data_IF_823973165126
#
_entry.id   IF_823973165126
#
_cell.length_a   1.000
_cell.length_b   1.000
_cell.length_c   1.000
_cell.angle_alpha   90.00
_cell.angle_beta   90.00
_cell.angle_gamma   90.00
#
_symmetry.space_group_name_H-M   'P 1'
#
loop_
_entity.id
_entity.type
_entity.pdbx_description
1 polymer ?
#
# COMPACT_ATOMS: atom_id res chain seq x y z
N UNK A 1 -9.53 -27.01 4.76
CA UNK A 1 -10.07 -25.82 4.51
C UNK A 1 -9.82 -24.82 3.24
N UNK A 2 -10.54 -24.68 2.55
CA UNK A 2 -10.27 -23.45 1.42
C UNK A 2 -10.43 -21.56 2.27
N UNK A 3 -9.16 -21.83 2.37
CA UNK A 3 -8.62 -20.14 3.34
C UNK A 3 -9.79 -19.34 2.22
N UNK A 4 -9.60 -18.81 2.62
CA UNK A 4 -11.10 -17.82 1.85
C UNK A 4 -9.83 -16.20 1.23
N UNK A 5 -9.64 -16.68 0.16
CA UNK A 5 -8.87 -15.34 -0.42
C UNK A 5 -9.51 -14.45 -1.20
N UNK A 6 -9.51 -13.44 -0.61
CA UNK A 6 -10.35 -12.05 -1.26
C UNK A 6 -9.69 -11.82 -2.53
N UNK A 7 -10.69 -11.47 -3.42
CA UNK A 7 -9.82 -10.98 -5.03
C UNK A 7 -9.67 -8.94 -4.47
N UNK A 8 -8.70 -9.07 -4.58
CA UNK A 8 -8.52 -7.48 -4.91
C UNK A 8 -8.80 -6.25 -5.09
N UNK A 9 -10.33 -6.11 -5.97
CA UNK A 9 -10.72 -5.30 -7.10
C UNK A 9 -11.86 -5.67 -5.77
N UNK A 10 -12.45 -6.48 -4.53
CA UNK A 10 -13.28 -5.91 -3.88
C UNK A 10 -13.03 -5.52 -2.44
N UNK A 11 -11.76 -4.24 -2.68
CA UNK A 11 -11.31 -3.83 -1.32
C UNK A 11 -11.64 -2.48 -2.05
N UNK A 12 -12.45 -1.75 -1.18
CA UNK A 12 -13.00 -0.16 -1.13
C UNK A 12 -12.02 0.43 -1.13
N UNK A 13 -10.96 0.29 -0.29
CA UNK A 13 -9.98 1.09 0.50
C UNK A 13 -9.01 1.11 -0.64
N UNK A 14 -8.24 2.57 -1.08
CA UNK A 14 -7.21 2.91 -0.97
C UNK A 14 -6.04 3.74 -1.20
N UNK A 15 -5.13 3.14 -0.56
CA UNK A 15 -3.62 4.00 -0.48
C UNK A 15 -2.78 4.61 -1.73
N UNK A 16 -2.75 6.06 -1.90
CA UNK A 16 -1.86 6.70 -3.20
C UNK A 16 -0.34 6.66 -2.37
N UNK A 17 0.55 5.93 -3.28
CA UNK A 17 2.11 6.01 -3.15
C UNK A 17 2.75 5.89 -4.36
N UNK A 18 3.85 7.14 -4.18
CA UNK A 18 4.76 7.24 -5.00
C UNK A 18 5.34 5.95 -5.89
N UNK A 19 5.79 6.24 -6.62
CA UNK A 19 6.50 4.77 -7.72
C UNK A 19 7.43 4.53 -7.09
N UNK A 20 8.58 5.14 -6.63
CA UNK A 20 9.79 4.67 -5.60
C UNK A 20 9.55 3.80 -4.44
N UNK A 21 7.65 4.11 -3.88
CA UNK A 21 7.55 3.17 -2.67
C UNK A 21 7.03 2.49 -3.28
N UNK A 22 6.41 2.67 -4.29
CA UNK A 22 5.78 1.15 -5.08
C UNK A 22 7.24 -0.01 -5.27
N UNK A 23 7.61 0.75 -6.17
CA UNK A 23 9.23 -0.40 -6.29
C UNK A 23 9.71 -1.11 -5.32
N UNK A 24 10.21 -0.59 -4.14
CA UNK A 24 10.67 -0.44 -2.77
C UNK A 24 9.64 -1.38 -1.83
N UNK A 25 8.61 -1.24 -2.07
CA UNK A 25 7.38 -2.06 -1.65
C UNK A 25 7.47 -3.63 -2.05
N UNK A 26 7.79 -3.36 -3.61
CA UNK A 26 7.49 -4.74 -4.03
C UNK A 26 9.04 -5.63 -3.86
N UNK A 27 10.07 -4.94 -3.57
CA UNK A 27 11.20 -5.50 -3.55
C UNK A 27 11.30 -6.07 -1.94
N UNK A 28 11.63 -4.89 -0.94
CA UNK A 28 11.12 -5.63 0.90
C UNK A 28 10.17 -6.53 0.77
N UNK A 29 9.30 -6.23 0.45
CA UNK A 29 7.78 -6.50 0.73
C UNK A 29 7.19 -5.79 2.32
N UNK A 30 8.03 -4.95 2.70
CA UNK A 30 7.71 -3.75 3.87
C UNK A 30 8.37 -2.69 3.81
N UNK A 31 7.55 -1.88 4.19
CA UNK A 31 8.19 -0.09 3.63
C UNK A 31 7.30 0.53 4.75
N UNK A 32 7.81 1.91 4.88
CA UNK A 32 7.30 3.15 5.76
C UNK A 32 7.04 4.74 4.52
N UNK A 33 6.37 4.63 4.81
CA UNK A 33 5.20 6.51 4.32
C UNK A 33 5.13 7.36 5.19
N UNK A 34 4.74 8.11 5.11
CA UNK A 34 4.21 9.49 6.01
C UNK A 34 3.26 10.29 5.21
N UNK A 35 2.43 10.43 5.51
CA UNK A 35 1.06 10.95 4.79
C UNK A 35 0.24 12.07 5.99
N UNK A 36 -0.43 13.05 5.22
CA UNK A 36 -1.31 14.10 6.20
C UNK A 36 -2.67 13.78 5.79
N UNK A 37 -3.20 12.64 5.49
CA UNK A 37 -3.94 11.99 5.16
C UNK A 37 -4.27 10.59 6.73
N UNK A 38 -5.39 10.35 7.13
CA UNK A 38 -5.12 9.34 7.93
C UNK A 38 -5.86 7.75 7.49
N UNK A 39 -4.83 6.86 7.85
CA UNK A 39 -5.18 5.60 7.20
C UNK A 39 -5.23 4.34 8.59
N UNK A 40 -6.72 3.77 8.49
CA UNK A 40 -6.44 2.89 9.58
C UNK A 40 -5.92 1.81 9.57
N UNK A 41 -5.03 0.73 10.12
CA UNK A 41 -5.00 -0.19 10.42
C UNK A 41 -6.23 -0.85 9.48
N UNK A 42 -5.56 -2.12 8.69
CA UNK A 42 -5.79 -2.51 7.13
C UNK A 42 -5.63 -2.65 6.17
N UNK A 43 -6.28 -3.66 5.42
CA UNK A 43 -5.50 -3.91 3.58
C UNK A 43 -6.48 -2.45 3.00
N UNK A 44 -5.57 -2.19 2.15
CA UNK A 44 -5.47 -1.13 1.47
C UNK A 44 -5.65 -1.84 -0.25
N UNK A 45 -5.89 -1.10 -1.09
CA UNK A 45 -5.39 -1.23 -2.79
C UNK A 45 -4.53 -0.07 -2.67
N UNK A 46 -3.47 -0.40 -3.86
CA UNK A 46 -2.67 0.74 -3.97
C UNK A 46 -2.90 1.54 -4.89
N UNK A 47 -2.54 2.74 -5.03
CA UNK A 47 -2.98 3.52 -6.15
C UNK A 47 -1.17 4.34 -6.49
N UNK A 48 -0.83 3.68 -7.49
CA UNK A 48 0.12 4.63 -7.91
C UNK A 48 -0.53 5.83 -8.46
N UNK A 49 0.42 6.75 -7.72
CA UNK A 49 -0.30 8.32 -7.90
C UNK A 49 0.18 9.48 -9.31
N UNK A 50 1.38 8.49 -9.88
CA UNK A 50 1.76 9.36 -11.30
C UNK A 50 0.84 8.78 -12.45
N UNK A 51 0.64 7.39 -11.97
CA UNK A 51 -0.23 6.97 -13.63
C UNK A 51 -1.49 6.69 -13.38
N UNK A 52 -1.90 7.01 -11.75
CA UNK A 52 -3.27 6.65 -11.27
C UNK A 52 -3.84 5.49 -11.46
N UNK A 53 -3.33 4.36 -11.72
CA UNK A 53 -3.23 2.84 -12.16
C UNK A 53 -3.16 2.23 -10.69
N UNK A 54 -4.58 1.36 -10.61
CA UNK A 54 -4.58 0.90 -9.17
C UNK A 54 -3.14 -0.88 -9.51
N UNK A 55 -2.66 -0.60 -8.36
CA UNK A 55 -1.95 -1.84 -8.63
C UNK A 55 -2.47 -3.23 -8.40
N UNK A 56 -1.72 -4.44 -8.68
CA UNK A 56 -2.23 -5.59 -8.61
C UNK A 56 -1.77 -6.65 -6.91
N UNK A 57 -1.60 -5.60 -6.34
CA UNK A 57 -0.93 -6.13 -4.91
C UNK A 57 -1.80 -4.99 -3.82
N UNK A 58 -2.19 -5.86 -2.69
CA UNK A 58 -2.48 -4.97 -1.58
C UNK A 58 -1.32 -4.56 -0.59
N UNK A 59 -1.78 -3.91 0.18
CA UNK A 59 -1.10 -3.60 1.27
C UNK A 59 -2.10 -3.43 2.69
N UNK A 60 -1.16 -4.41 3.79
CA UNK A 60 -1.57 -4.65 4.90
C UNK A 60 -0.83 -3.04 6.58
N UNK A 61 -1.61 -2.29 6.57
CA UNK A 61 -1.00 -1.04 7.03
C UNK A 61 -1.04 -1.57 8.87
N UNK A 62 0.07 -2.31 9.76
CA UNK A 62 -0.12 -2.48 10.93
C UNK A 62 0.49 -1.65 12.00
N UNK A 63 1.03 -0.61 11.70
CA UNK A 63 1.45 0.27 12.24
C UNK A 63 1.19 1.69 12.01
N UNK A 64 1.08 2.79 12.66
CA UNK A 64 0.86 4.14 12.81
C UNK A 64 0.97 4.44 13.55
N UNK A 65 1.97 5.47 13.62
CA UNK A 65 2.05 6.89 14.28
C UNK A 65 2.19 8.51 13.74
N UNK A 66 1.99 9.11 15.10
CA UNK A 66 1.34 10.65 14.59
C UNK A 66 2.13 11.43 15.31
N UNK A 67 2.63 12.53 14.82
CA UNK A 67 3.57 13.95 15.33
C UNK A 67 3.33 14.74 14.90
N UNK A 68 3.28 16.27 15.78
CA UNK A 68 2.68 17.73 15.21
C UNK A 68 4.12 18.47 15.31
N UNK A 69 3.97 19.15 14.15
CA UNK A 69 5.81 19.82 13.60
C UNK A 69 6.23 20.37 15.28
N UNK A 70 5.19 20.77 15.94
CA UNK A 70 6.01 21.91 17.01
C UNK A 70 6.33 20.41 17.88
N UNK A 71 5.79 19.24 17.94
CA UNK A 71 6.49 18.05 18.81
C UNK A 71 7.40 17.45 18.35
N UNK A 72 7.79 17.55 17.27
CA UNK A 72 9.43 16.82 16.59
C UNK A 72 10.29 18.22 16.50
N UNK A 73 10.00 19.44 16.84
CA UNK A 73 10.95 20.46 16.96
C UNK A 73 11.13 20.63 18.49
N UNK A 74 10.75 20.34 19.33
CA UNK A 74 10.54 20.40 20.54
C UNK A 74 11.76 19.28 20.73
N UNK A 75 11.28 18.04 20.41
CA UNK A 75 12.46 16.95 20.79
C UNK A 75 13.63 16.61 19.75
N UNK A 76 13.79 16.92 18.74
CA UNK A 76 14.47 16.66 17.69
C UNK A 76 15.65 18.03 17.40
N UNK A 77 14.87 19.28 17.98
CA UNK A 77 15.03 20.54 17.20
C UNK A 77 14.72 20.70 15.63
N UNK A 78 14.55 22.01 15.75
CA UNK A 78 14.31 22.95 14.13
C UNK A 78 14.57 22.57 12.81
N UNK A 79 15.99 22.08 12.88
CA UNK A 79 17.31 21.79 11.91
C UNK A 79 16.96 20.31 11.56
N UNK A 80 16.18 19.85 12.07
CA UNK A 80 15.84 18.05 12.12
C UNK A 80 14.54 17.99 11.70
N UNK A 81 14.05 18.41 11.49
CA UNK A 81 12.75 18.78 10.98
C UNK A 81 12.41 19.27 9.54
N UNK A 82 11.83 18.33 8.84
CA UNK A 82 11.89 18.74 7.46
C UNK A 82 10.31 19.73 7.22
N UNK A 83 10.03 20.60 7.13
CA UNK A 83 8.76 21.46 7.10
C UNK A 83 8.49 21.33 5.63
N UNK A 84 8.42 20.99 4.68
CA UNK A 84 7.99 20.63 3.45
C UNK A 84 7.21 19.43 3.88
N UNK A 85 7.10 18.91 4.61
CA UNK A 85 6.50 17.62 4.99
C UNK A 85 4.83 18.17 5.25
N UNK A 86 4.57 18.93 6.28
CA UNK A 86 4.00 19.90 6.68
C UNK A 86 3.08 20.80 5.72
N UNK A 87 3.57 20.74 4.31
CA UNK A 87 2.81 21.78 3.76
C UNK A 87 1.22 21.83 3.20
N UNK A 88 0.77 20.42 3.80
CA UNK A 88 -0.76 19.92 3.26
C UNK A 88 -1.42 19.56 4.84
N UNK A 89 -0.56 19.98 5.63
CA UNK A 89 -0.87 19.56 7.37
C UNK A 89 -1.62 21.66 7.99
N UNK A 90 -2.86 21.12 7.94
CA UNK A 90 -3.16 22.58 8.98
C UNK A 90 -2.51 22.91 10.02
N UNK A 91 -2.16 23.75 10.37
CA UNK A 91 -1.60 24.74 11.66
C UNK A 91 -2.14 23.68 12.69
N UNK A 92 -0.88 23.43 13.65
CA UNK A 92 -1.39 22.40 14.91
C UNK A 92 -1.70 20.65 14.62
N UNK A 93 -1.93 20.52 13.17
CA UNK A 93 -2.15 19.43 12.86
C UNK A 93 -0.97 18.55 12.58
N UNK A 94 -1.39 16.84 12.62
CA UNK A 94 -0.37 15.43 12.62
C UNK A 94 -0.08 15.28 11.21
N UNK A 95 1.44 15.08 11.33
CA UNK A 95 1.21 14.17 10.34
C UNK A 95 1.82 12.63 10.62
N UNK A 96 0.99 11.55 9.74
CA UNK A 96 1.16 10.08 9.77
C UNK A 96 2.08 9.30 9.74
N UNK A 97 2.81 8.18 10.16
CA UNK A 97 4.20 7.60 9.48
C UNK A 97 3.14 6.21 9.53
N UNK A 98 3.32 5.86 8.51
CA UNK A 98 3.22 4.17 8.85
C UNK A 98 4.14 3.47 8.26
N UNK A 99 3.64 2.18 9.06
CA UNK A 99 4.34 0.94 8.38
C UNK A 99 3.59 -0.34 7.74
N UNK A 100 3.93 -0.48 6.81
CA UNK A 100 2.96 -1.43 6.14
C UNK A 100 3.55 -2.65 5.17
N UNK A 101 2.78 -3.68 5.52
CA UNK A 101 3.38 -5.16 4.35
C UNK A 101 2.82 -5.22 3.18
N UNK A 102 3.26 -5.86 1.76
CA UNK A 102 2.20 -6.42 1.24
C UNK A 102 1.74 -7.50 1.88
N UNK A 103 0.15 -7.45 1.67
CA UNK A 103 -0.66 -8.59 1.92
C UNK A 103 -1.09 -10.02 0.82
N UNK A 104 -0.27 -11.14 1.30
CA UNK A 104 -0.04 -11.94 0.80
C UNK A 104 -0.92 -13.74 1.28
N UNK A 105 -1.34 -13.29 1.83
CA UNK A 105 -2.36 -14.49 2.80
C UNK A 105 -3.84 -14.24 2.22
N UNK A 106 -4.31 -13.09 2.43
CA UNK A 106 -6.10 -12.66 2.47
C UNK A 106 -5.96 -12.11 1.13
N UNK A 107 -5.28 -11.65 0.15
CA UNK A 107 -5.27 -11.79 -1.29
C UNK A 107 -4.64 -12.12 -2.43
N UNK A 108 -5.63 -12.53 -3.39
CA UNK A 108 -5.57 -13.08 -4.16
C UNK A 108 -4.42 -12.69 -5.63
N UNK A 109 -3.36 -12.74 -5.45
CA UNK A 109 -2.48 -12.06 -7.08
C UNK A 109 -3.08 -11.93 -8.18
N UNK A 110 -3.49 -11.48 -8.88
CA UNK A 110 -4.50 -11.16 -9.96
C UNK A 110 -3.60 -12.03 -11.24
N UNK A 111 -2.34 -11.48 -11.32
CA UNK A 111 -1.77 -11.73 -12.55
C UNK A 111 -1.02 -13.74 -12.60
N UNK A 112 -1.13 -14.34 -11.03
CA UNK A 112 -1.15 -15.98 -10.84
C UNK A 112 -2.39 -16.37 -11.49
N UNK A 113 -3.41 -15.49 -11.24
CA UNK A 113 -4.92 -16.08 -11.49
C UNK A 113 -5.30 -15.80 -13.30
N UNK A 114 -4.59 -14.98 -14.12
CA UNK A 114 -4.73 -14.94 -15.29
C UNK A 114 -3.60 -15.88 -16.35
N UNK A 115 -2.36 -16.40 -15.51
CA UNK A 115 -1.49 -17.45 -16.25
C UNK A 115 -1.92 -18.39 -15.93
N UNK A 116 -2.67 -18.78 -14.75
CA UNK A 116 -3.26 -20.20 -14.29
C UNK A 116 -4.29 -20.31 -15.30
N UNK A 117 -5.53 -19.54 -15.80
CA UNK A 117 -6.53 -19.70 -16.69
C UNK A 117 -5.90 -20.02 -17.68
N UNK A 118 -4.54 -18.98 -18.42
CA UNK A 118 -4.76 -19.30 -19.38
C UNK A 118 -3.81 -20.49 -19.91
N UNK A 119 -3.15 -21.57 -18.87
CA UNK A 119 -2.84 -22.44 -18.74
C UNK A 119 -4.34 -23.93 -18.85
N UNK A 120 -5.14 -23.26 -18.16
CA UNK A 120 -5.72 -24.40 -17.86
C UNK A 120 -6.97 -24.49 -19.28
N UNK A 121 -6.79 -23.03 -20.16
CA UNK A 121 -7.58 -23.00 -21.20
C UNK A 121 -7.02 -23.73 -22.39
N UNK A 122 -5.07 -23.81 -22.54
CA UNK A 122 -4.34 -24.45 -22.88
C UNK A 122 -4.90 -25.80 -23.39
N UNK A 123 -4.49 -26.48 -21.76
CA UNK A 123 -5.12 -27.74 -21.94
C UNK A 123 -6.33 -28.64 -22.55
N UNK A 124 -7.09 -27.67 -22.16
CA UNK A 124 -8.60 -28.12 -23.27
C UNK A 124 -8.39 -27.88 -24.18
N UNK A 125 -7.52 -27.30 -25.09
CA UNK A 125 -7.68 -26.73 -26.57
C UNK A 125 -6.63 -27.90 -26.90
N UNK A 126 -5.75 -29.05 -25.57
CA UNK A 126 -5.03 -29.86 -26.30
C UNK A 126 -5.34 -31.00 -25.91
N UNK A 127 -6.61 -31.89 -25.44
CA UNK A 127 -7.38 -32.68 -25.56
C UNK A 127 -8.00 -32.57 -25.84
N UNK A 128 -9.03 -32.41 -27.56
CA UNK A 128 -9.81 -31.77 -28.14
C UNK A 128 -9.51 -32.27 -29.74
N UNK A 129 -8.78 -33.01 -29.66
CA UNK A 129 -8.16 -33.60 -30.93
C UNK A 129 -7.40 -34.87 -30.97
#
# INVERSE_FOLDING_TARGET
MNKLQLEIDRLGHVVDLEPSRIQETLKSRECTFISHKFYNKGIYRVRNIETKSLEDFAIYIYRIESATYQGLVDELGAKCVDKSLWKNVPEGGATFFYAFRVEEQFIKDTKKSKDDMKKEIGWIQTQGT
#
